data_IF_283127696881
#
_entry.id   IF_283127696881
#
_cell.length_a   1.000
_cell.length_b   1.000
_cell.length_c   1.000
_cell.angle_alpha   90.00
_cell.angle_beta   90.00
_cell.angle_gamma   90.00
#
_symmetry.space_group_name_H-M   'P 1'
#
loop_
_entity.id
_entity.type
_entity.pdbx_description
1 polymer ?
#
# COMPACT_ATOMS: atom_id res chain seq x y z
N UNK A 1 -5.67 87.45 -45.53
CA UNK A 1 -6.07 86.87 -44.33
C UNK A 1 -6.52 85.48 -44.99
N UNK A 2 -6.52 84.88 -45.97
CA UNK A 2 -6.74 84.00 -46.74
C UNK A 2 -6.68 82.35 -47.04
N UNK A 3 -5.11 82.54 -47.50
CA UNK A 3 -4.77 81.26 -47.31
C UNK A 3 -4.31 80.71 -46.25
N UNK A 4 -4.09 80.96 -45.30
CA UNK A 4 -3.56 80.16 -43.97
C UNK A 4 -4.68 79.96 -43.08
N UNK A 5 -5.87 80.10 -43.35
CA UNK A 5 -6.93 79.54 -43.05
C UNK A 5 -7.60 78.50 -43.77
N UNK A 6 -7.88 78.31 -44.92
CA UNK A 6 -7.65 77.59 -46.48
C UNK A 6 -6.59 76.08 -45.81
N UNK A 7 -5.63 76.56 -45.61
CA UNK A 7 -4.66 75.00 -45.20
C UNK A 7 -5.26 74.77 -44.04
N UNK A 8 -5.31 75.49 -43.10
CA UNK A 8 -5.93 74.96 -41.78
C UNK A 8 -6.85 74.05 -42.02
N UNK A 9 -8.34 74.21 -42.09
CA UNK A 9 -8.79 73.44 -43.15
C UNK A 9 -9.24 72.48 -43.72
N UNK A 10 -8.42 72.57 -44.49
CA UNK A 10 -7.32 70.88 -45.32
C UNK A 10 -6.70 69.68 -44.08
N UNK A 11 -5.99 70.70 -43.23
CA UNK A 11 -5.55 69.83 -42.08
C UNK A 11 -6.02 69.49 -41.21
N UNK A 12 -7.21 70.34 -40.91
CA UNK A 12 -8.35 69.82 -40.10
C UNK A 12 -9.38 69.15 -40.75
N UNK A 13 -9.30 68.62 -42.15
CA UNK A 13 -10.25 67.82 -42.84
C UNK A 13 -9.26 66.37 -42.54
N UNK A 14 -8.01 66.58 -43.39
CA UNK A 14 -7.47 64.78 -43.21
C UNK A 14 -7.19 64.69 -41.86
N UNK A 15 -6.55 65.31 -40.76
CA UNK A 15 -7.15 64.83 -39.10
C UNK A 15 -8.53 63.85 -39.11
N UNK A 16 -9.86 65.03 -39.17
CA UNK A 16 -10.78 64.21 -39.36
C UNK A 16 -10.94 62.68 -39.94
N UNK A 17 -10.68 62.90 -41.42
CA UNK A 17 -10.57 61.63 -42.32
C UNK A 17 -9.70 60.40 -41.45
N UNK A 18 -8.62 60.71 -40.45
CA UNK A 18 -7.74 60.04 -40.18
C UNK A 18 -7.90 59.29 -38.57
N UNK A 19 -9.18 60.01 -38.48
CA UNK A 19 -9.36 59.82 -37.21
C UNK A 19 -10.61 58.93 -37.40
N UNK A 20 -11.23 59.39 -38.32
CA UNK A 20 -12.33 58.65 -38.95
C UNK A 20 -11.93 56.86 -39.65
N UNK A 21 -11.02 56.74 -40.20
CA UNK A 21 -10.64 55.43 -39.99
C UNK A 21 -10.47 54.81 -38.87
N UNK A 22 -10.15 55.49 -37.89
CA UNK A 22 -9.44 54.57 -36.72
C UNK A 22 -10.76 54.33 -35.89
N UNK A 23 -11.85 55.28 -35.93
CA UNK A 23 -13.22 55.04 -35.03
C UNK A 23 -13.87 53.97 -35.94
N UNK A 24 -13.61 53.69 -37.25
CA UNK A 24 -14.15 52.25 -37.63
C UNK A 24 -13.40 51.11 -37.40
N UNK A 25 -11.99 51.40 -37.53
CA UNK A 25 -10.76 50.10 -36.95
C UNK A 25 -11.51 49.83 -35.67
N UNK A 26 -11.93 50.49 -34.51
CA UNK A 26 -12.07 50.16 -33.50
C UNK A 26 -13.39 49.75 -32.74
N UNK A 27 -14.58 49.81 -33.76
CA UNK A 27 -16.01 49.19 -33.82
C UNK A 27 -15.59 48.33 -34.17
N UNK A 28 -15.18 48.01 -35.35
CA UNK A 28 -14.57 46.69 -35.41
C UNK A 28 -14.38 45.66 -34.85
N UNK A 29 -13.26 46.28 -33.63
CA UNK A 29 -12.72 46.04 -33.18
C UNK A 29 -13.35 45.43 -32.03
N UNK A 30 -14.08 46.36 -31.61
CA UNK A 30 -15.41 46.16 -30.58
C UNK A 30 -16.00 44.84 -30.22
N UNK A 31 -16.67 44.94 -32.25
CA UNK A 31 -17.39 44.03 -32.12
C UNK A 31 -17.22 42.45 -32.39
N UNK A 32 -15.99 42.39 -32.47
CA UNK A 32 -15.19 40.82 -32.45
C UNK A 32 -15.15 40.84 -31.26
N UNK A 33 -14.61 42.11 -30.02
CA UNK A 33 -14.56 41.57 -28.77
C UNK A 33 -15.73 40.98 -28.06
N UNK A 34 -16.87 41.66 -28.45
CA UNK A 34 -17.99 41.43 -27.86
C UNK A 34 -18.77 40.30 -28.06
N UNK A 35 -18.19 39.85 -29.46
CA UNK A 35 -18.89 38.59 -30.12
C UNK A 35 -17.85 37.19 -28.70
N UNK A 36 -17.02 37.43 -28.36
CA UNK A 36 -15.68 37.18 -27.99
C UNK A 36 -16.12 36.80 -26.58
N UNK A 37 -16.34 38.12 -25.70
CA UNK A 37 -17.18 38.13 -24.67
C UNK A 37 -18.81 37.35 -24.47
N UNK A 38 -19.10 37.26 -25.62
CA UNK A 38 -20.88 36.61 -25.21
C UNK A 38 -19.98 34.76 -24.99
N UNK A 39 -19.16 34.39 -25.65
CA UNK A 39 -18.67 32.98 -25.80
C UNK A 39 -18.13 32.40 -24.46
N UNK A 40 -17.34 33.69 -24.27
CA UNK A 40 -16.37 33.64 -22.83
C UNK A 40 -17.54 32.84 -21.82
N UNK A 41 -18.54 34.16 -21.87
CA UNK A 41 -19.95 34.27 -20.43
C UNK A 41 -20.27 32.60 -20.63
N UNK A 42 -20.99 32.61 -21.90
CA UNK A 42 -21.44 31.24 -22.32
C UNK A 42 -20.77 29.83 -21.41
N UNK A 43 -19.66 29.85 -21.62
CA UNK A 43 -18.73 29.18 -21.54
C UNK A 43 -18.59 29.40 -19.37
N UNK A 44 -18.28 30.32 -19.07
CA UNK A 44 -18.23 30.49 -18.21
C UNK A 44 -19.22 30.53 -17.09
N UNK A 45 -20.10 30.05 -17.86
CA UNK A 45 -22.06 29.70 -17.21
C UNK A 45 -22.05 28.30 -17.48
N UNK A 46 -21.24 27.77 -18.43
CA UNK A 46 -22.03 25.79 -18.85
C UNK A 46 -20.24 25.52 -17.51
N UNK A 47 -19.24 26.16 -16.95
CA UNK A 47 -18.59 25.63 -16.25
C UNK A 47 -18.81 25.83 -15.53
N UNK A 48 -19.98 26.87 -14.76
CA UNK A 48 -20.18 27.26 -13.66
C UNK A 48 -21.32 26.25 -13.04
N UNK A 49 -22.08 25.31 -14.07
CA UNK A 49 -22.95 24.97 -13.84
C UNK A 49 -22.56 22.98 -13.71
N UNK A 50 -21.45 22.32 -14.18
CA UNK A 50 -20.64 21.54 -14.35
C UNK A 50 -20.10 21.44 -13.33
N UNK A 51 -19.10 22.56 -12.53
CA UNK A 51 -18.50 22.78 -11.27
C UNK A 51 -19.49 22.83 -9.79
N UNK A 52 -20.77 22.89 -9.94
CA UNK A 52 -21.41 22.79 -8.90
C UNK A 52 -21.21 23.78 -7.64
N UNK A 53 -20.57 24.87 -8.51
CA UNK A 53 -20.34 26.54 -7.82
C UNK A 53 -19.13 25.67 -6.87
N UNK A 54 -18.77 27.19 -6.12
CA UNK A 54 -17.45 27.27 -4.97
C UNK A 54 -17.81 26.42 -4.01
N UNK A 55 -18.96 26.40 -3.46
CA UNK A 55 -19.01 25.25 -2.00
C UNK A 55 -19.02 23.58 -2.63
N UNK A 56 -19.70 23.55 -3.53
CA UNK A 56 -19.55 21.88 -3.56
C UNK A 56 -18.11 21.30 -3.73
N UNK A 57 -17.16 22.47 -4.43
CA UNK A 57 -15.66 22.32 -4.03
C UNK A 57 -15.18 21.83 -2.69
N UNK A 58 -15.71 23.11 -2.00
CA UNK A 58 -15.28 23.12 -0.75
C UNK A 58 -15.51 22.09 0.36
N UNK A 59 -16.87 21.47 -0.05
CA UNK A 59 -17.75 20.22 0.46
C UNK A 59 -17.00 19.15 -0.21
N UNK A 60 -16.52 18.96 -1.19
CA UNK A 60 -16.07 17.55 -1.71
C UNK A 60 -14.41 17.44 -1.09
N UNK A 61 -13.99 19.01 -1.24
CA UNK A 61 -12.89 18.66 -0.28
C UNK A 61 -12.68 18.21 1.55
N UNK A 62 -13.63 18.95 1.78
CA UNK A 62 -14.39 18.42 3.13
C UNK A 62 -14.43 17.36 3.12
N UNK A 63 -14.99 16.36 2.84
CA UNK A 63 -15.37 14.94 2.57
C UNK A 63 -14.29 14.41 1.99
N UNK A 64 -13.64 14.56 1.48
CA UNK A 64 -11.85 13.99 1.36
C UNK A 64 -11.11 14.33 2.45
N UNK A 65 -11.05 14.66 2.68
CA UNK A 65 -10.32 14.87 4.64
C UNK A 65 -10.93 14.19 5.62
N UNK A 66 -12.22 14.08 5.72
CA UNK A 66 -12.92 13.26 6.64
C UNK A 66 -12.73 11.80 5.93
N UNK A 67 -12.93 11.48 5.15
CA UNK A 67 -12.19 9.85 4.61
C UNK A 67 -11.06 9.61 4.63
N UNK A 68 -10.04 10.65 4.57
CA UNK A 68 -8.60 10.52 4.90
C UNK A 68 -8.56 10.51 6.21
N UNK A 69 -8.81 10.56 7.28
CA UNK A 69 -8.55 11.17 8.49
C UNK A 69 -9.48 9.60 8.93
N UNK A 70 -10.34 8.78 8.02
CA UNK A 70 -10.98 7.79 8.79
C UNK A 70 -9.98 6.38 8.28
N UNK A 71 -9.39 6.98 7.31
CA UNK A 71 -8.81 6.18 6.49
C UNK A 71 -7.39 5.76 7.09
N UNK A 72 -6.56 6.70 7.58
CA UNK A 72 -5.04 7.13 8.46
C UNK A 72 -5.42 6.43 10.07
N UNK A 73 -6.47 7.32 10.68
CA UNK A 73 -7.45 5.67 12.07
C UNK A 73 -7.33 4.42 11.27
N UNK A 74 -7.89 3.87 10.25
CA UNK A 74 -8.15 2.20 10.63
C UNK A 74 -6.39 2.16 10.28
N UNK A 75 -5.96 2.27 9.82
CA UNK A 75 -4.60 2.17 9.36
C UNK A 75 -3.72 2.10 10.47
N UNK A 76 -3.86 3.00 11.37
CA UNK A 76 -3.12 3.23 12.74
C UNK A 76 -3.90 1.91 13.87
N UNK A 77 -4.77 1.24 13.49
CA UNK A 77 -5.55 0.23 14.14
C UNK A 77 -5.23 -0.53 13.55
N UNK A 78 -5.26 -1.17 12.46
CA UNK A 78 -4.35 -2.54 11.57
C UNK A 78 -2.54 -2.44 12.28
N UNK A 79 -1.97 -1.29 11.92
CA UNK A 79 -0.81 -1.32 12.29
C UNK A 79 -0.29 -2.07 13.73
N UNK A 80 -1.44 -1.52 14.64
CA UNK A 80 -1.29 -1.97 16.34
C UNK A 80 -1.78 -3.45 15.92
N UNK A 81 -2.96 -3.46 15.28
CA UNK A 81 -3.08 -5.57 14.97
C UNK A 81 -2.32 -6.38 14.91
N UNK A 82 -1.35 -5.73 13.62
CA UNK A 82 -0.37 -6.83 13.24
C UNK A 82 0.94 -6.21 14.07
N UNK A 83 1.27 -5.74 14.52
CA UNK A 83 2.27 -5.64 15.74
C UNK A 83 1.88 -6.25 17.09
N UNK A 84 0.75 -6.50 17.34
CA UNK A 84 0.25 -7.25 18.63
C UNK A 84 0.09 -8.51 18.12
N UNK A 85 -0.24 -9.10 17.06
CA UNK A 85 0.09 -10.36 15.96
C UNK A 85 1.52 -11.24 16.06
N UNK A 86 2.74 -10.19 15.98
CA UNK A 86 3.92 -10.46 15.63
C UNK A 86 3.98 -10.68 17.20
N UNK A 87 4.08 -10.00 17.90
CA UNK A 87 4.63 -10.71 19.08
C UNK A 87 3.83 -11.16 19.41
N UNK A 88 2.89 -12.03 19.62
CA UNK A 88 1.57 -13.23 20.01
C UNK A 88 2.56 -14.62 19.26
N UNK A 89 2.71 -14.38 17.66
CA UNK A 89 3.75 -15.39 17.02
C UNK A 89 5.19 -15.34 17.76
N UNK A 90 5.47 -14.45 17.85
CA UNK A 90 6.87 -14.00 18.35
C UNK A 90 7.14 -15.31 19.81
N UNK A 91 5.84 -14.88 20.49
CA UNK A 91 6.50 -16.02 21.73
C UNK A 91 6.08 -17.12 21.41
N UNK A 92 5.09 -17.31 20.55
CA UNK A 92 4.72 -18.76 20.27
C UNK A 92 5.88 -19.72 19.34
N UNK A 93 6.51 -18.83 18.78
CA UNK A 93 7.95 -19.49 18.38
C UNK A 93 8.98 -20.06 19.75
N UNK A 94 8.84 -18.88 20.53
CA UNK A 94 10.43 -19.10 21.92
C UNK A 94 9.31 -20.26 22.51
N UNK A 95 8.47 -19.89 22.68
CA UNK A 95 8.02 -21.61 23.42
C UNK A 95 7.95 -22.77 22.48
N UNK A 96 7.66 -22.75 21.65
CA UNK A 96 8.67 -24.51 20.66
C UNK A 96 9.83 -24.49 20.34
N UNK A 97 10.59 -23.40 20.77
CA UNK A 97 11.93 -23.66 20.86
C UNK A 97 12.51 -24.11 22.19
N UNK A 98 11.72 -23.55 22.95
CA UNK A 98 12.26 -24.02 24.43
C UNK A 98 11.75 -25.77 24.39
N UNK A 99 10.25 -25.92 23.81
CA UNK A 99 10.10 -27.53 23.99
C UNK A 99 11.22 -28.39 23.13
N UNK A 100 11.59 -27.94 21.62
CA UNK A 100 12.69 -28.27 21.03
C UNK A 100 13.88 -28.66 22.04
N UNK A 101 14.51 -27.30 22.74
CA UNK A 101 15.41 -27.73 23.43
C UNK A 101 15.40 -29.03 24.77
N UNK A 102 13.77 -28.89 25.69
CA UNK A 102 13.93 -29.65 26.22
C UNK A 102 13.75 -31.52 25.64
N UNK A 103 13.56 -31.38 24.55
CA UNK A 103 12.71 -32.74 23.77
C UNK A 103 14.49 -32.79 22.94
N UNK A 104 15.32 -32.30 22.95
CA UNK A 104 16.48 -32.41 22.58
C UNK A 104 17.68 -33.12 23.97
N UNK A 105 17.38 -32.50 24.64
CA UNK A 105 18.34 -32.70 26.73
C UNK A 105 17.44 -34.22 26.67
N UNK A 106 16.23 -34.45 26.68
CA UNK A 106 15.56 -35.46 26.64
C UNK A 106 16.04 -36.79 26.14
N UNK A 107 16.39 -36.27 24.57
CA UNK A 107 16.99 -36.92 23.63
C UNK A 107 18.75 -37.80 23.88
N UNK A 108 19.55 -36.74 24.74
CA UNK A 108 20.32 -36.98 24.51
C UNK A 108 20.79 -38.23 26.08
N UNK A 109 19.64 -37.69 26.79
CA UNK A 109 19.50 -38.80 28.04
C UNK A 109 19.63 -39.69 27.86
N UNK A 110 17.93 -39.89 27.07
CA UNK A 110 17.68 -41.63 26.74
C UNK A 110 18.75 -41.94 25.82
N UNK A 111 19.79 -41.74 24.91
CA UNK A 111 20.70 -41.68 24.33
C UNK A 111 22.31 -42.26 25.32
N UNK A 112 22.10 -41.65 26.39
CA UNK A 112 23.40 -41.85 27.40
C UNK A 112 22.69 -43.39 28.00
N UNK A 113 21.61 -43.16 28.55
CA UNK A 113 20.92 -44.44 29.21
C UNK A 113 21.07 -45.76 28.35
N UNK A 114 20.59 -45.40 27.27
CA UNK A 114 20.53 -46.60 26.44
C UNK A 114 22.17 -46.88 25.93
N UNK A 115 22.85 -46.36 26.08
CA UNK A 115 24.77 -47.19 25.68
C UNK A 115 25.07 -47.40 26.97
N UNK A 116 24.78 -47.03 28.26
CA UNK A 116 25.31 -47.53 29.39
C UNK A 116 24.65 -48.67 29.66
N UNK A 117 23.34 -49.21 29.16
CA UNK A 117 22.45 -50.41 29.11
C UNK A 117 23.30 -51.45 28.37
N UNK A 118 23.25 -50.72 27.25
CA UNK A 118 24.32 -51.59 26.10
C UNK A 118 25.44 -52.37 26.68
N UNK A 119 26.29 -51.43 27.16
CA UNK A 119 27.71 -51.74 27.85
C UNK A 119 27.26 -52.52 29.10
N UNK A 120 26.19 -52.56 30.30
CA UNK A 120 26.17 -53.27 30.76
C UNK A 120 25.56 -54.90 30.51
N UNK A 121 24.59 -54.86 29.80
CA UNK A 121 24.18 -55.98 29.09
C UNK A 121 25.58 -56.59 28.22
N UNK A 122 26.39 -56.30 27.78
CA UNK A 122 27.53 -57.03 26.96
C UNK A 122 28.30 -57.42 28.48
N UNK A 123 28.93 -56.54 29.60
CA UNK A 123 29.48 -57.32 30.88
C UNK A 123 28.98 -58.03 31.32
N UNK A 124 27.05 -58.73 31.53
CA UNK A 124 26.66 -59.75 32.37
C UNK A 124 26.70 -61.20 31.23
N UNK A 125 26.44 -60.32 29.65
CA UNK A 125 26.90 -61.88 28.59
C UNK A 125 27.88 -62.51 28.69
N UNK A 126 29.13 -61.64 28.66
CA UNK A 126 30.25 -62.09 29.13
C UNK A 126 30.41 -62.49 30.49
N UNK A 127 30.19 -62.06 31.35
CA UNK A 127 30.18 -63.26 32.67
C UNK A 127 29.61 -64.04 32.35
N UNK A 128 28.33 -64.43 31.71
CA UNK A 128 27.61 -65.98 31.92
C UNK A 128 28.34 -66.28 30.97
N UNK A 129 28.82 -66.18 29.84
CA UNK A 129 29.82 -66.81 29.11
C UNK A 129 30.75 -67.48 29.60
N UNK A 130 31.33 -66.88 31.04
CA UNK A 130 32.51 -67.17 31.67
C UNK A 130 32.12 -68.58 32.73
N UNK A 131 30.80 -68.26 33.27
CA UNK A 131 30.35 -68.87 34.17
C UNK A 131 29.66 -70.59 33.39
N UNK A 132 29.29 -70.38 32.04
CA UNK A 132 29.22 -71.45 31.23
C UNK A 132 30.24 -72.04 31.44
N UNK A 133 31.36 -71.67 30.70
CA UNK A 133 32.29 -72.25 30.32
C UNK A 133 33.33 -72.90 31.72
N UNK A 134 33.26 -72.42 33.08
CA UNK A 134 33.71 -72.96 33.71
C UNK A 134 32.74 -74.48 34.67
N UNK A 135 31.18 -74.11 34.15
CA UNK A 135 30.65 -75.23 34.18
C UNK A 135 30.36 -76.38 33.28
N UNK A 136 31.03 -76.16 32.26
CA UNK A 136 31.01 -77.40 31.29
C UNK A 136 32.71 -77.55 31.25
N UNK A 137 33.66 -76.82 31.93
CA UNK A 137 34.68 -77.39 32.65
C UNK A 137 34.38 -78.29 34.12
N UNK A 138 33.78 -77.96 34.72
CA UNK A 138 33.19 -79.05 35.81
C UNK A 138 32.60 -80.24 35.28
N UNK A 139 31.90 -80.18 34.12
CA UNK A 139 30.87 -81.45 33.69
C UNK A 139 31.71 -82.09 33.01
N UNK A 140 33.06 -82.18 32.65
CA UNK A 140 33.78 -82.70 32.03
C UNK A 140 34.79 -83.01 32.59
N UNK A 141 35.27 -82.54 34.16
CA UNK A 141 35.92 -83.43 34.69
C UNK A 141 35.07 -84.15 35.66
N UNK A 142 33.91 -84.06 35.75
CA UNK A 142 32.94 -84.81 36.41
C UNK A 142 32.63 -86.42 35.65
N UNK A 143 32.67 -86.23 34.19
CA UNK A 143 32.56 -87.07 33.31
C UNK A 143 33.92 -87.96 33.16
N UNK A 144 34.89 -87.59 33.12
CA UNK A 144 36.00 -87.90 33.34
C UNK A 144 36.46 -88.95 34.84
N UNK A 145 36.01 -88.34 35.68
CA UNK A 145 35.85 -89.11 37.21
C UNK A 145 35.24 -90.70 36.99
N UNK A 146 33.75 -90.35 36.82
CA UNK A 146 33.14 -91.34 36.26
C UNK A 146 33.60 -91.97 35.53
N UNK A 147 33.99 -91.79 34.38
CA UNK A 147 34.83 -92.85 33.87
C UNK A 147 35.91 -93.57 34.25
N UNK A 148 36.52 -93.24 35.19
CA UNK A 148 37.90 -93.69 35.43
C UNK A 148 37.14 -94.77 36.65
N UNK A 149 36.06 -94.23 37.62
CA UNK A 149 35.37 -95.11 38.38
C UNK A 149 34.91 -96.14 37.97
N UNK A 150 34.20 -95.99 37.13
CA UNK A 150 33.71 -97.18 36.22
C UNK A 150 34.58 -98.41 35.55
N UNK A 151 36.17 -97.73 35.23
CA UNK A 151 37.29 -98.07 34.74
C UNK A 151 37.88 -99.01 36.08
N UNK A 152 38.04 -98.44 37.49
CA UNK A 152 38.29 -98.83 38.41
C UNK A 152 37.38 -100.17 38.87
N UNK A 153 35.53 -100.04 38.63
CA UNK A 153 34.76 -100.95 38.83
C UNK A 153 35.07 -102.23 38.39
N UNK A 154 35.10 -101.82 36.47
CA UNK A 154 35.68 -103.17 35.55
C UNK A 154 36.70 -103.78 36.29
N UNK A 155 37.74 -103.22 36.27
CA UNK A 155 39.04 -103.84 36.98
C UNK A 155 38.89 -104.52 38.29
N UNK A 156 38.06 -104.23 39.51
CA UNK A 156 37.40 -104.66 40.41
C UNK A 156 36.82 -105.94 39.90
N UNK A 157 35.79 -105.76 39.15
CA UNK A 157 34.90 -107.22 38.52
C UNK A 157 35.74 -107.76 37.82
N UNK A 158 36.62 -107.29 37.21
CA UNK A 158 37.93 -108.56 36.35
C UNK A 158 39.00 -108.99 37.65
N UNK A 159 38.75 -108.33 38.33
CA UNK A 159 39.76 -109.01 39.67
C UNK A 159 39.37 -109.88 40.89
N UNK A 160 37.83 -109.55 40.94
CA UNK A 160 37.37 -110.16 42.27
C UNK A 160 36.32 -111.21 42.12
N UNK A 161 36.55 -111.97 41.62
CA UNK A 161 35.96 -113.39 42.44
C UNK A 161 36.12 -113.36 43.57
N UNK A 162 35.96 -113.08 44.84
CA UNK A 162 35.92 -113.54 46.32
C UNK A 162 35.05 -111.66 46.83
N UNK A 163 34.15 -112.48 47.77
CA UNK A 163 34.19 -111.62 49.32
C UNK A 163 34.49 -110.48 49.68
N UNK A 164 33.59 -109.42 49.74
CA UNK A 164 33.42 -108.74 50.90
C UNK A 164 32.95 -107.61 50.85
N UNK A 165 31.86 -106.93 51.39
CA UNK A 165 31.04 -105.76 51.57
C UNK A 165 32.32 -104.94 52.27
N UNK A 166 32.51 -103.23 51.64
CA UNK A 166 31.81 -102.49 52.80
C UNK A 166 31.06 -100.92 52.45
N UNK A 167 30.54 -100.64 53.16
CA UNK A 167 29.80 -99.19 53.52
C UNK A 167 29.30 -98.49 53.23
N UNK A 168 27.85 -98.29 53.00
CA UNK A 168 27.35 -96.59 52.47
C UNK A 168 27.97 -95.49 53.10
N UNK A 169 28.37 -94.67 52.07
CA UNK A 169 28.93 -93.47 52.56
C UNK A 169 27.59 -92.55 52.30
N UNK A 170 27.79 -91.76 53.46
CA UNK A 170 26.32 -90.87 54.03
C UNK A 170 26.49 -89.71 52.69
N UNK A 171 25.35 -89.33 51.98
CA UNK A 171 24.75 -88.48 51.43
C UNK A 171 24.48 -87.56 52.44
N UNK A 172 24.93 -85.91 52.35
CA UNK A 172 24.80 -84.68 52.70
C UNK A 172 22.77 -85.09 52.75
N UNK A 173 22.34 -84.63 54.03
CA UNK A 173 21.34 -84.04 54.05
C UNK A 173 20.56 -82.87 53.46
N UNK A 174 19.54 -82.75 52.39
CA UNK A 174 18.89 -81.74 51.81
C UNK A 174 18.85 -80.56 52.55
N UNK A 175 19.13 -80.22 53.86
CA UNK A 175 18.80 -79.44 54.71
C UNK A 175 20.32 -78.38 54.32
N UNK A 176 21.26 -78.76 54.14
CA UNK A 176 22.47 -78.33 54.01
C UNK A 176 22.70 -77.89 52.65
N UNK A 177 21.93 -78.14 51.66
CA UNK A 177 22.24 -77.47 50.33
C UNK A 177 20.51 -76.69 50.06
N UNK A 178 19.79 -76.12 51.09
CA UNK A 178 19.28 -75.17 51.54
C UNK A 178 19.97 -74.11 52.40
N UNK A 179 20.53 -74.36 52.15
CA UNK A 179 21.76 -73.57 53.72
C UNK A 179 22.62 -72.42 52.94
N UNK A 180 23.08 -73.02 51.94
CA UNK A 180 24.36 -72.73 50.83
C UNK A 180 23.68 -71.91 49.82
N UNK A 181 22.34 -72.54 49.60
CA UNK A 181 21.34 -71.90 48.49
C UNK A 181 21.04 -70.07 49.10
N UNK A 182 20.58 -70.28 50.82
CA UNK A 182 19.95 -69.03 51.32
C UNK A 182 21.27 -67.96 51.57
N UNK A 183 22.62 -68.66 51.45
CA UNK A 183 24.00 -67.95 51.90
C UNK A 183 24.44 -67.60 50.52
N UNK A 184 24.14 -67.95 49.55
CA UNK A 184 24.72 -67.65 48.28
C UNK A 184 23.64 -66.04 47.94
N UNK A 185 22.50 -66.19 48.15
CA UNK A 185 21.66 -65.47 48.19
C UNK A 185 21.96 -64.05 48.49
N UNK A 186 22.32 -64.24 49.80
CA UNK A 186 23.01 -63.14 50.46
C UNK A 186 24.40 -62.56 49.97
N UNK A 187 25.24 -62.96 49.31
CA UNK A 187 26.71 -62.81 49.14
C UNK A 187 26.33 -61.86 47.62
N UNK A 188 25.25 -61.90 46.89
CA UNK A 188 24.94 -61.33 45.70
C UNK A 188 24.00 -60.07 46.10
N UNK A 189 24.72 -58.97 46.76
CA UNK A 189 24.31 -57.99 47.23
C UNK A 189 23.59 -57.01 46.11
N UNK A 190 22.72 -57.16 45.48
CA UNK A 190 22.01 -56.15 44.29
C UNK A 190 20.38 -56.00 45.42
N UNK A 191 20.78 -55.04 46.35
CA UNK A 191 19.92 -54.17 46.69
C UNK A 191 20.08 -53.02 46.11
N UNK A 192 18.84 -52.56 45.13
CA UNK A 192 18.79 -51.51 44.90
C UNK A 192 17.54 -50.68 44.85
N UNK A 193 16.98 -49.92 45.36
CA UNK A 193 15.91 -49.08 45.09
C UNK A 193 16.31 -48.05 44.59
N UNK A 194 16.18 -47.76 43.07
CA UNK A 194 15.93 -46.64 42.71
C UNK A 194 15.86 -46.58 41.45
N UNK A 195 13.86 -45.68 41.04
CA UNK A 195 13.52 -44.94 39.95
C UNK A 195 13.06 -46.90 39.38
N UNK A 196 11.43 -46.11 39.04
CA UNK A 196 10.31 -46.52 38.23
C UNK A 196 10.59 -46.26 37.09
N UNK A 197 10.21 -46.93 35.97
CA UNK A 197 9.71 -47.25 34.63
C UNK A 197 10.51 -46.94 33.37
N UNK A 198 10.12 -47.73 32.21
CA UNK A 198 9.64 -48.43 31.94
C UNK A 198 10.21 -49.57 30.43
N UNK A 199 10.47 -50.78 30.62
CA UNK A 199 10.49 -51.58 29.76
C UNK A 199 10.84 -51.06 28.31
N UNK A 200 11.49 -51.57 27.75
CA UNK A 200 12.06 -51.49 26.23
C UNK A 200 11.31 -53.24 25.56
N UNK A 201 10.83 -53.14 24.92
CA UNK A 201 10.21 -54.07 24.28
C UNK A 201 11.70 -55.39 23.44
N UNK A 202 11.78 -56.34 24.18
CA UNK A 202 12.73 -57.38 23.30
C UNK A 202 11.95 -58.60 22.90
N UNK A 203 12.16 -58.87 21.41
CA UNK A 203 11.61 -59.23 20.27
C UNK A 203 11.76 -61.22 20.37
N UNK A 204 11.95 -60.95 21.74
CA UNK A 204 12.35 -62.98 21.88
C UNK A 204 11.54 -63.59 23.05
N UNK A 205 10.88 -64.95 22.64
CA UNK A 205 9.77 -65.27 23.29
C UNK A 205 7.86 -64.80 23.13
N UNK A 206 6.92 -64.97 22.29
CA UNK A 206 6.13 -64.65 22.49
C UNK A 206 4.89 -66.12 22.39
N UNK A 207 4.51 -66.56 23.41
CA UNK A 207 3.91 -67.18 24.00
C UNK A 207 3.18 -66.93 25.04
N UNK A 208 2.75 -65.16 25.26
CA UNK A 208 2.65 -64.70 26.54
C UNK A 208 1.61 -63.27 25.55
N UNK A 209 -0.04 -63.19 26.06
CA UNK A 209 -0.70 -62.33 25.85
C UNK A 209 -0.17 -60.84 25.74
N UNK A 210 0.52 -60.68 26.72
CA UNK A 210 0.96 -59.14 27.53
C UNK A 210 1.99 -58.23 26.61
N UNK A 211 2.60 -58.86 25.86
CA UNK A 211 3.94 -58.60 24.78
C UNK A 211 3.35 -57.59 23.77
N UNK A 212 2.12 -58.14 23.43
CA UNK A 212 1.36 -58.01 21.75
C UNK A 212 0.49 -56.99 22.36
N UNK A 213 -0.17 -57.08 23.63
CA UNK A 213 -0.62 -55.33 23.80
C UNK A 213 -0.09 -54.29 24.45
N UNK A 214 1.33 -54.58 24.60
CA UNK A 214 1.90 -53.77 25.20
C UNK A 214 2.88 -52.83 23.70
N UNK A 215 2.54 -53.75 22.14
CA UNK A 215 3.18 -53.18 21.20
C UNK A 215 1.60 -52.42 20.47
N UNK A 216 0.69 -53.39 20.49
CA UNK A 216 -0.59 -52.71 20.31
C UNK A 216 -0.72 -51.25 21.00
N UNK A 217 -0.56 -50.95 22.35
CA UNK A 217 -0.68 -49.98 23.11
C UNK A 217 0.64 -48.95 22.72
N UNK A 218 1.48 -49.23 22.01
CA UNK A 218 2.92 -48.60 21.48
C UNK A 218 2.46 -47.72 20.29
N UNK A 219 1.82 -48.95 19.52
CA UNK A 219 1.26 -48.57 17.55
C UNK A 219 0.03 -47.49 17.83
N UNK A 220 -0.69 -47.80 19.02
CA UNK A 220 -2.14 -46.37 18.67
C UNK A 220 -1.42 -45.46 19.38
N UNK A 221 -0.68 -45.14 20.88
CA UNK A 221 0.07 -43.58 20.91
C UNK A 221 0.71 -43.66 19.47
N UNK A 222 0.86 -44.11 18.58
CA UNK A 222 1.85 -43.01 17.51
C UNK A 222 1.26 -42.79 16.25
N UNK A 223 0.21 -43.83 16.10
CA UNK A 223 -1.24 -43.56 15.24
C UNK A 223 -1.80 -42.00 16.30
N UNK A 224 -2.32 -41.96 17.75
CA UNK A 224 -2.69 -40.88 17.63
C UNK A 224 -2.03 -39.50 17.74
N UNK A 225 -0.36 -39.81 18.01
CA UNK A 225 0.52 -38.86 17.31
C UNK A 225 0.85 -38.17 15.95
N UNK A 226 0.16 -39.49 15.03
CA UNK A 226 0.14 -39.08 13.63
C UNK A 226 -1.14 -38.22 12.91
N UNK A 227 -2.09 -38.67 13.94
CA UNK A 227 -3.43 -37.76 13.71
C UNK A 227 -3.31 -36.77 14.32
N UNK A 228 -2.89 -36.00 15.33
CA UNK A 228 -2.50 -34.57 16.01
C UNK A 228 -1.97 -34.14 15.21
N UNK A 229 -0.71 -34.25 14.38
CA UNK A 229 0.07 -33.72 13.56
C UNK A 229 -0.70 -33.86 11.76
N UNK A 230 -1.19 -34.83 11.58
CA UNK A 230 -2.23 -34.51 10.21
C UNK A 230 -3.58 -33.22 10.66
N UNK A 231 -4.00 -33.49 11.63
CA UNK A 231 -4.83 -32.04 11.80
C UNK A 231 -3.95 -31.02 11.80
N UNK A 232 -2.89 -30.49 12.77
CA UNK A 232 -2.24 -29.50 12.66
C UNK A 232 -2.16 -28.89 11.45
N UNK A 233 -1.46 -30.00 10.66
CA UNK A 233 -1.22 -30.05 8.93
C UNK A 233 -2.68 -29.20 8.27
N UNK A 234 -3.63 -29.66 8.46
CA UNK A 234 -5.05 -29.32 7.88
C UNK A 234 -5.30 -28.24 8.11
N UNK A 235 -5.17 -27.86 9.65
CA UNK A 235 -5.46 -26.03 10.26
C UNK A 235 -4.78 -25.33 9.53
N UNK A 236 -3.31 -25.82 9.33
CA UNK A 236 -1.74 -24.56 8.85
C UNK A 236 -2.42 -24.47 7.54
N UNK A 237 -2.98 -25.80 6.61
CA UNK A 237 -3.15 -25.43 5.22
C UNK A 237 -4.71 -24.68 4.74
N UNK A 238 -5.51 -24.33 6.01
CA UNK A 238 -6.92 -24.00 5.67
C UNK A 238 -6.27 -21.90 5.99
N UNK A 239 -5.53 -21.87 7.25
CA UNK A 239 -5.08 -20.28 7.62
C UNK A 239 -3.97 -20.24 5.77
N UNK A 240 -3.35 -21.21 5.32
CA UNK A 240 -2.77 -21.15 4.28
C UNK A 240 -3.94 -20.27 3.09
N UNK A 241 -4.94 -20.67 3.01
CA UNK A 241 -6.13 -20.62 1.99
C UNK A 241 -6.85 -19.33 2.39
N UNK A 242 -6.81 -18.70 3.60
CA UNK A 242 -7.61 -18.03 3.85
C UNK A 242 -6.12 -16.41 3.72
N UNK A 243 -5.29 -16.68 4.11
CA UNK A 243 -4.30 -15.74 3.57
C UNK A 243 -3.71 -15.29 2.08
N UNK A 244 -4.31 -16.08 1.17
CA UNK A 244 -4.25 -16.32 -0.24
C UNK A 244 -5.36 -15.55 -0.64
N UNK A 245 -6.41 -15.93 -0.20
CA UNK A 245 -7.39 -14.73 -0.33
C UNK A 245 -7.43 -13.37 0.22
N UNK A 246 -7.06 -13.40 1.23
CA UNK A 246 -6.56 -11.71 1.63
C UNK A 246 -5.59 -11.50 0.67
N UNK A 247 -4.98 -12.19 0.38
CA UNK A 247 -3.59 -11.14 -0.32
C UNK A 247 -4.31 -10.96 -2.07
N UNK A 248 -5.25 -12.01 -2.72
CA UNK A 248 -5.49 -11.59 -3.42
C UNK A 248 -6.76 -9.91 -3.54
N UNK A 249 -7.11 -10.25 -2.22
CA UNK A 249 -8.07 -8.61 -2.25
C UNK A 249 -7.05 -7.57 -2.20
N UNK A 250 -5.99 -7.48 -1.40
CA UNK A 250 -5.40 -6.39 -0.83
C UNK A 250 -5.04 -5.78 -2.75
N UNK A 251 -4.38 -6.91 -3.30
CA UNK A 251 -3.86 -6.57 -4.49
C UNK A 251 -4.72 -6.13 -5.92
N UNK A 252 -6.13 -6.22 -5.26
CA UNK A 252 -7.30 -5.63 -5.96
C UNK A 252 -7.32 -4.08 -5.42
N UNK A 253 -7.30 -3.85 -4.63
CA UNK A 253 -7.40 -2.71 -3.64
C UNK A 253 -6.22 -1.87 -4.46
N UNK A 254 -4.94 -2.28 -4.20
CA UNK A 254 -4.10 -1.35 -4.59
C UNK A 254 -4.05 -1.15 -5.99
N UNK A 255 -4.85 -2.03 -7.13
CA UNK A 255 -4.87 -1.69 -8.49
C UNK A 255 -6.04 -0.36 -8.23
N UNK A 256 -6.96 -0.48 -7.92
CA UNK A 256 -8.34 0.06 -7.44
C UNK A 256 -7.71 1.69 -7.57
N UNK A 257 -6.38 1.73 -6.00
CA UNK A 257 -5.82 2.94 -5.78
C UNK A 257 -5.04 3.01 -6.77
N UNK A 258 -4.62 2.57 -7.47
CA UNK A 258 -3.54 3.32 -8.73
C UNK A 258 -4.25 3.91 -9.81
N UNK A 259 -5.56 3.36 -10.15
CA UNK A 259 -6.45 3.95 -10.86
C UNK A 259 -7.08 5.14 -10.58
N UNK A 260 -7.04 5.44 -9.05
CA UNK A 260 -7.24 6.55 -8.65
C UNK A 260 -5.76 7.91 -8.65
N UNK A 261 -5.21 7.24 -8.61
CA UNK A 261 -3.57 8.16 -8.75
C UNK A 261 -3.69 8.87 -10.49
N UNK A 262 -4.12 8.40 -10.93
CA UNK A 262 -4.19 9.01 -12.32
C UNK A 262 -5.47 10.26 -11.93
N UNK A 263 -6.81 10.13 -11.53
CA UNK A 263 -7.79 10.97 -11.81
C UNK A 263 -6.88 12.38 -10.54
N UNK A 264 -5.88 12.65 -9.94
CA UNK A 264 -5.11 13.09 -9.46
C UNK A 264 -4.52 13.94 -10.16
N UNK A 265 -3.49 13.28 -11.68
CA UNK A 265 -3.00 14.11 -11.87
C UNK A 265 -3.55 14.85 -13.31
N UNK A 266 -5.03 14.70 -13.28
CA UNK A 266 -5.54 15.17 -14.16
C UNK A 266 -6.59 16.43 -13.70
N UNK A 267 -6.55 16.34 -12.13
CA UNK A 267 -6.90 17.74 -11.37
C UNK A 267 -6.11 19.01 -11.45
N UNK A 268 -4.73 18.83 -11.64
CA UNK A 268 -3.46 19.91 -11.58
C UNK A 268 -3.73 20.69 -13.11
N UNK A 269 -3.70 19.76 -14.67
CA UNK A 269 -4.53 20.13 -15.50
C UNK A 269 -5.50 21.12 -15.59
N UNK A 270 -6.20 21.00 -14.68
CA UNK A 270 -7.46 21.41 -14.69
C UNK A 270 -7.57 23.03 -14.35
N UNK A 271 -6.76 22.41 -12.65
CA UNK A 271 -5.92 24.23 -12.43
C UNK A 271 -5.02 25.01 -13.41
N UNK A 272 -4.33 24.19 -13.95
CA UNK A 272 -3.37 24.94 -14.75
C UNK A 272 -4.29 25.85 -15.92
N UNK A 273 -5.04 25.51 -16.46
CA UNK A 273 -5.94 25.81 -17.31
C UNK A 273 -7.24 26.65 -16.45
N UNK A 274 -7.43 26.73 -15.48
CA UNK A 274 -8.39 27.57 -15.13
C UNK A 274 -7.86 28.98 -14.69
N UNK A 275 -6.38 28.72 -14.28
CA UNK A 275 -5.23 30.11 -13.85
C UNK A 275 -5.32 30.82 -15.36
N UNK A 276 -5.04 30.10 -16.70
CA UNK A 276 -4.78 30.82 -17.80
C UNK A 276 -5.86 31.47 -17.77
N UNK A 277 -7.32 31.27 -17.94
CA UNK A 277 -8.47 31.64 -18.29
C UNK A 277 -8.64 32.94 -17.51
N UNK A 278 -8.26 33.08 -16.06
CA UNK A 278 -8.56 34.46 -14.89
C UNK A 278 -8.01 35.07 -15.45
N UNK A 279 -6.48 35.23 -16.13
CA UNK A 279 -5.66 35.86 -17.21
C UNK A 279 -6.07 36.82 -17.65
N UNK A 280 -6.48 36.06 -18.64
CA UNK A 280 -7.32 36.35 -20.64
C UNK A 280 -8.43 37.61 -19.36
N UNK A 281 -9.26 37.31 -18.48
CA UNK A 281 -10.45 37.82 -18.04
C UNK A 281 -10.05 38.99 -17.47
N UNK A 282 -8.57 39.28 -16.74
CA UNK A 282 -8.56 40.60 -16.41
C UNK A 282 -7.84 41.48 -17.60
N UNK A 283 -6.88 41.26 -18.36
CA UNK A 283 -6.67 41.65 -19.58
C UNK A 283 -8.22 42.20 -20.54
N UNK A 284 -9.19 41.33 -20.82
CA UNK A 284 -9.97 42.06 -21.15
C UNK A 284 -10.87 43.28 -20.41
N UNK A 285 -10.88 43.46 -18.86
CA UNK A 285 -11.50 44.11 -18.26
C UNK A 285 -10.65 45.51 -18.51
N UNK A 286 -9.18 45.49 -18.50
CA UNK A 286 -8.40 46.48 -18.53
C UNK A 286 -8.25 47.01 -20.12
N UNK A 287 -9.13 46.09 -21.10
CA UNK A 287 -9.39 47.23 -22.17
C UNK A 287 -10.77 47.51 -22.73
N UNK A 288 -11.57 47.24 -21.61
CA UNK A 288 -13.29 47.87 -21.24
C UNK A 288 -12.88 49.29 -20.92
N UNK A 289 -12.08 49.05 -19.55
CA UNK A 289 -11.98 50.39 -19.23
C UNK A 289 -11.23 51.69 -20.36
N UNK A 290 -10.37 50.65 -20.78
CA UNK A 290 -9.92 52.04 -22.16
C UNK A 290 -10.92 52.01 -23.33
N UNK A 291 -11.57 51.81 -23.18
CA UNK A 291 -13.01 51.96 -24.05
C UNK A 291 -13.70 52.91 -23.99
N UNK A 292 -14.02 52.40 -22.78
CA UNK A 292 -15.25 53.34 -21.71
C UNK A 292 -14.26 55.48 -22.03
N UNK A 293 -12.87 55.05 -21.12
CA UNK A 293 -12.19 56.14 -21.27
C UNK A 293 -11.84 56.95 -22.39
N UNK A 294 -12.34 56.42 -24.19
CA UNK A 294 -12.34 57.10 -25.48
C UNK A 294 -13.71 57.35 -25.82
N UNK A 295 -14.45 56.83 -25.19
CA UNK A 295 -15.90 56.83 -25.49
C UNK A 295 -16.39 58.22 -24.73
N UNK A 296 -16.00 58.42 -23.47
CA UNK A 296 -16.29 59.81 -22.45
C UNK A 296 -15.25 60.66 -23.56
N UNK A 297 -14.03 60.59 -23.71
CA UNK A 297 -13.16 61.78 -24.86
C UNK A 297 -14.36 62.24 -25.73
N UNK A 298 -14.94 60.94 -26.84
CA UNK A 298 -15.19 61.60 -28.10
C UNK A 298 -16.71 62.00 -27.69
N UNK A 299 -17.49 62.18 -26.73
CA UNK A 299 -18.39 62.75 -25.68
C UNK A 299 -18.43 64.14 -25.58
N UNK A 300 -17.39 64.28 -25.03
CA UNK A 300 -16.62 65.84 -24.73
C UNK A 300 -16.38 66.29 -26.05
N UNK A 301 -16.08 65.72 -27.32
CA UNK A 301 -15.96 66.00 -28.50
C UNK A 301 -17.17 66.93 -29.03
N UNK A 302 -18.15 65.63 -29.68
CA UNK A 302 -19.32 66.08 -29.92
C UNK A 302 -19.93 66.98 -29.03
N UNK A 303 -20.30 67.30 -27.88
CA UNK A 303 -20.36 68.30 -27.36
C UNK A 303 -20.04 69.93 -27.81
N UNK A 304 -18.79 69.63 -27.80
CA UNK A 304 -18.22 70.51 -28.39
C UNK A 304 -17.69 70.85 -29.64
N UNK A 305 -18.19 70.60 -30.58
CA UNK A 305 -18.25 70.75 -32.02
C UNK A 305 -20.35 71.06 -32.25
N UNK A 306 -20.98 70.64 -31.29
CA UNK A 306 -22.17 71.01 -31.06
C UNK A 306 -22.58 72.29 -30.66
N UNK A 307 -21.64 72.51 -29.60
CA UNK A 307 -21.50 74.16 -29.16
C UNK A 307 -21.40 74.91 -30.33
N UNK A 308 -20.09 74.54 -30.68
CA UNK A 308 -19.76 75.34 -31.77
C UNK A 308 -20.67 75.84 -33.11
N UNK A 309 -21.38 74.94 -33.50
CA UNK A 309 -22.40 75.35 -34.68
C UNK A 309 -23.48 75.63 -34.43
N UNK A 310 -23.57 75.74 -32.35
CA UNK A 310 -25.18 76.73 -31.83
C UNK A 310 -24.29 78.07 -32.32
N UNK A 311 -23.31 78.24 -32.00
CA UNK A 311 -22.72 79.62 -32.15
C UNK A 311 -22.58 80.31 -33.14
N UNK A 312 -22.51 79.53 -34.65
CA UNK A 312 -22.44 79.89 -36.01
C UNK A 312 -24.04 79.74 -36.25
N UNK A 313 -24.78 79.35 -35.45
CA UNK A 313 -26.53 79.48 -35.90
C UNK A 313 -26.80 78.63 -36.67
N UNK A 314 -26.61 77.61 -36.64
CA UNK A 314 -26.16 76.12 -37.44
C UNK A 314 -26.55 75.38 -36.75
N UNK A 315 -28.05 74.50 -36.94
CA UNK A 315 -28.49 72.86 -36.16
C UNK A 315 -27.89 72.16 -36.45
N UNK A 316 -27.44 71.31 -35.75
CA UNK A 316 -26.69 70.08 -35.70
C UNK A 316 -27.21 68.78 -36.22
N UNK A 317 -26.16 67.88 -37.57
CA UNK A 317 -27.17 66.81 -37.35
C UNK A 317 -27.36 65.98 -36.77
N UNK A 318 -28.33 65.32 -36.86
CA UNK A 318 -28.44 63.87 -35.44
C UNK A 318 -28.40 62.94 -36.39
N UNK A 319 -27.74 61.74 -35.41
CA UNK A 319 -27.46 60.42 -36.16
C UNK A 319 -28.74 59.52 -36.47
N UNK A 320 -29.19 59.03 -37.37
CA UNK A 320 -29.93 57.85 -38.02
C UNK A 320 -30.18 57.06 -37.02
N UNK A 321 -29.26 56.35 -36.34
CA UNK A 321 -28.93 55.06 -35.60
C UNK A 321 -27.72 55.71 -34.36
N UNK A 322 -28.11 56.03 -33.51
CA UNK A 322 -27.77 56.48 -32.23
C UNK A 322 -26.57 55.63 -31.40
N UNK A 323 -26.55 53.78 -31.73
CA UNK A 323 -26.37 52.93 -31.51
C UNK A 323 -24.72 51.86 -32.47
N UNK A 324 -25.01 53.23 -33.57
CA UNK A 324 -24.44 52.34 -34.69
C UNK A 324 -22.80 53.26 -34.99
N UNK A 325 -21.79 52.96 -34.59
CA UNK A 325 -20.49 53.56 -34.14
C UNK A 325 -20.43 54.12 -35.79
N UNK A 326 -20.43 53.52 -37.00
CA UNK A 326 -20.48 54.15 -38.04
C UNK A 326 -21.35 54.96 -38.36
N UNK A 327 -22.27 55.16 -38.31
CA UNK A 327 -23.56 56.22 -38.26
C UNK A 327 -23.44 57.37 -37.38
N UNK A 328 -22.83 57.32 -36.62
CA UNK A 328 -22.50 58.26 -35.05
C UNK A 328 -21.40 58.88 -35.92
N UNK A 329 -20.44 58.43 -36.44
CA UNK A 329 -19.49 59.22 -36.87
C UNK A 329 -19.96 59.98 -38.01
N UNK A 330 -20.49 59.53 -39.29
CA UNK A 330 -21.14 59.85 -40.52
C UNK A 330 -21.84 60.98 -40.13
N UNK A 331 -22.62 61.32 -38.75
CA UNK A 331 -23.14 62.56 -38.53
C UNK A 331 -21.93 63.81 -37.84
N UNK A 332 -20.85 63.00 -37.27
CA UNK A 332 -20.13 64.17 -36.50
C UNK A 332 -19.47 64.28 -37.90
N UNK A 333 -19.34 63.71 -38.88
CA UNK A 333 -18.53 64.26 -40.22
C UNK A 333 -19.61 65.36 -40.86
N UNK A 334 -20.62 64.86 -40.88
CA UNK A 334 -21.40 66.04 -41.59
C UNK A 334 -21.37 67.41 -40.85
N UNK A 335 -21.73 67.01 -39.35
CA UNK A 335 -21.77 68.43 -38.82
C UNK A 335 -20.57 69.14 -38.57
N UNK A 336 -18.99 68.78 -39.31
CA UNK A 336 -17.87 69.42 -39.51
C UNK A 336 -17.91 70.39 -40.87
N UNK A 337 -18.32 68.95 -41.65
CA UNK A 337 -19.06 69.92 -42.68
C UNK A 337 -19.77 70.94 -42.87
N UNK A 338 -20.97 71.10 -42.24
CA UNK A 338 -21.91 72.17 -41.69
C UNK A 338 -20.86 73.32 -40.86
N UNK A 339 -20.12 72.91 -40.18
CA UNK A 339 -19.15 74.07 -39.46
C UNK A 339 -18.07 74.94 -40.67
N UNK A 340 -17.74 74.20 -41.36
CA UNK A 340 -16.74 74.32 -42.05
C UNK A 340 -17.28 75.42 -43.10
N UNK A 341 -18.55 74.75 -43.54
CA UNK A 341 -19.07 75.39 -44.66
C UNK A 341 -20.03 77.05 -44.08
N UNK A 342 -20.35 77.17 -43.01
CA UNK A 342 -20.75 78.18 -42.44
C UNK A 342 -19.56 78.89 -41.75
N UNK A 343 -18.50 78.84 -41.65
CA UNK A 343 -16.99 79.62 -40.97
C UNK A 343 -16.95 79.68 -42.54
N UNK A 344 -16.40 79.37 -43.49
CA UNK A 344 -16.52 79.58 -44.63
C UNK A 344 -16.79 81.19 -44.86
N UNK A 345 -18.44 80.98 -44.93
CA UNK A 345 -19.86 82.37 -45.39
C UNK A 345 -19.28 82.92 -44.33
N UNK A 346 -19.45 82.90 -43.40
CA UNK A 346 -18.72 84.12 -42.33
C UNK A 346 -17.82 84.72 -42.78
N UNK A 347 -16.73 84.17 -43.22
CA UNK A 347 -15.33 84.80 -43.61
C UNK A 347 -15.52 85.75 -44.68
N UNK A 348 -16.49 85.21 -45.89
CA UNK A 348 -16.91 85.54 -47.50
C UNK A 348 -17.48 87.03 -46.69
N UNK A 349 -18.56 86.92 -45.94
CA UNK A 349 -19.47 88.04 -45.47
C UNK A 349 -18.60 88.84 -45.05
N UNK A 350 -17.64 88.48 -44.17
CA UNK A 350 -16.83 89.40 -43.40
C UNK A 350 -15.83 90.45 -44.16
N UNK A 351 -14.99 89.63 -45.49
CA UNK A 351 -13.99 90.27 -46.61
C UNK A 351 -14.70 91.32 -47.11
N UNK A 352 -16.46 91.04 -47.46
CA UNK A 352 -17.07 91.75 -48.40
C UNK A 352 -17.52 93.05 -47.23
N UNK A 353 -17.70 93.35 -46.10
CA UNK A 353 -17.91 94.10 -45.93
C UNK A 353 -16.33 95.15 -45.27
N UNK A 354 -15.54 94.25 -45.17
CA UNK A 354 -14.25 95.18 -45.08
C UNK A 354 -13.80 95.81 -46.21
N UNK A 355 -13.96 95.07 -46.97
CA UNK A 355 -13.20 95.14 -48.48
C UNK A 355 -14.15 96.89 -49.63
N UNK A 356 -15.82 96.43 -48.66
CA UNK A 356 -16.15 97.45 -48.82
C UNK A 356 -16.02 98.61 -47.92
N UNK A 357 -15.84 98.58 -46.94
CA UNK A 357 -14.89 100.06 -45.89
C UNK A 357 -14.09 100.38 -46.31
N UNK A 358 -12.61 99.47 -46.93
CA UNK A 358 -11.57 99.86 -47.72
C UNK A 358 -11.98 100.72 -48.96
N UNK A 359 -13.38 100.44 -49.51
CA UNK A 359 -13.27 100.90 -50.94
C UNK A 359 -13.87 102.66 -50.62
N UNK A 360 -15.05 102.47 -49.44
CA UNK A 360 -15.55 103.76 -49.07
C UNK A 360 -14.48 104.64 -48.20
N UNK A 361 -13.17 104.13 -47.68
CA UNK A 361 -12.25 104.98 -47.46
C UNK A 361 -10.80 105.68 -48.42
N UNK A 362 -10.97 104.73 -49.67
CA UNK A 362 -9.49 105.25 -50.68
C UNK A 362 -10.81 106.21 -51.84
N UNK A 363 -11.93 106.37 -51.46
CA UNK A 363 -12.46 107.42 -52.49
C UNK A 363 -12.92 108.68 -51.83
N UNK A 364 -12.09 109.51 -51.40
CA UNK A 364 -11.74 111.25 -51.02
C UNK A 364 -10.83 111.24 -51.30
#
# INVERSE_FOLDING_TARGET
MGSAQQERIEKLQDLIETYNRKIEVESRQVEAMNQELEVTQAKVLDLRRLTGGPQSAVEASRQALKTRQLLENRLEQLCQRLERDIASRQAELDAVRAAIAIADEARVSARRSATALQVANQREAGAAEEVLKSLADCQGADKQLLLAQAQRLEAMTAAGSADSSPTASQLPSAAQCEQLISQLLAITGIGDQHLRQPKTFNSKNHTSSESLQQLVAYCCRLEAQNFAVFSSCNQANEKLGALQQELEQLQAEAAAAEAQGALAQQKEVIQATLAKRDAACKRMEGLRDKQVGIERRLALVRAGVAAALKALGVVPAQPARPQDPACVFATLMENLGLFETRARAVVAVYSTILGKSGAAANGL
#
